data_IF_388992855253
#
_entry.id   IF_388992855253
#
_cell.length_a   1.000
_cell.length_b   1.000
_cell.length_c   1.000
_cell.angle_alpha   90.00
_cell.angle_beta   90.00
_cell.angle_gamma   90.00
#
_symmetry.space_group_name_H-M   'P 1'
#
loop_
_entity.id
_entity.type
_entity.pdbx_description
1 polymer ?
#
# COMPACT_ATOMS: atom_id res chain seq x y z
N UNK A 1 -24.05 -21.29 11.36
CA UNK A 1 -24.26 -20.28 10.76
C UNK A 1 -22.78 -19.37 10.48
N UNK A 2 -21.36 -20.43 10.33
CA UNK A 2 -20.27 -19.83 10.48
C UNK A 2 -19.35 -20.29 9.40
N UNK A 3 -20.03 -21.05 8.40
CA UNK A 3 -19.19 -21.76 6.88
C UNK A 3 -18.30 -20.70 5.99
N UNK A 4 -18.22 -20.10 6.09
CA UNK A 4 -17.97 -19.07 4.80
C UNK A 4 -16.95 -18.18 4.92
N UNK A 5 -16.85 -17.79 6.26
CA UNK A 5 -15.18 -16.89 6.55
C UNK A 5 -13.88 -17.10 6.37
N UNK A 6 -13.20 -16.87 5.01
CA UNK A 6 -12.11 -17.19 4.65
C UNK A 6 -10.98 -16.72 6.02
N UNK A 7 -10.26 -17.81 6.87
CA UNK A 7 -9.46 -17.54 8.23
C UNK A 7 -8.97 -15.92 7.48
N UNK A 8 -8.62 -14.82 8.66
CA UNK A 8 -7.72 -13.83 9.49
C UNK A 8 -6.23 -14.51 8.78
N UNK A 9 -5.92 -13.53 7.32
CA UNK A 9 -4.86 -13.91 6.76
C UNK A 9 -3.63 -12.71 7.92
N UNK A 10 -3.68 -12.99 9.10
CA UNK A 10 -2.71 -12.03 10.26
C UNK A 10 -1.10 -11.49 9.54
N UNK A 11 -0.70 -10.59 8.85
CA UNK A 11 0.56 -10.15 9.46
C UNK A 11 0.55 -9.03 10.32
N UNK A 12 -0.77 -8.46 11.32
CA UNK A 12 0.35 -7.67 12.25
C UNK A 12 -0.75 -8.26 13.41
N UNK A 13 -0.14 -8.65 14.48
CA UNK A 13 -1.33 -9.19 15.44
C UNK A 13 -0.10 -8.10 16.70
N UNK A 14 -0.71 -6.94 17.30
CA UNK A 14 -0.18 -6.36 17.86
C UNK A 14 0.04 -6.91 19.25
N UNK A 15 1.11 -7.94 19.96
CA UNK A 15 0.88 -8.66 21.15
C UNK A 15 1.66 -7.27 22.18
N UNK A 16 1.13 -7.18 23.15
CA UNK A 16 1.94 -6.99 23.99
C UNK A 16 3.06 -7.48 24.79
N UNK A 17 3.94 -6.55 25.24
CA UNK A 17 4.45 -7.76 25.89
C UNK A 17 4.37 -8.57 27.08
N UNK A 18 3.48 -8.61 28.03
CA UNK A 18 2.50 -9.51 28.49
C UNK A 18 2.12 -10.70 27.76
N UNK A 19 2.39 -10.90 26.62
CA UNK A 19 2.15 -11.84 25.66
C UNK A 19 2.78 -13.55 26.12
N UNK A 20 1.92 -15.24 25.36
CA UNK A 20 2.86 -16.04 26.36
C UNK A 20 4.22 -16.08 25.46
N UNK A 21 4.70 -17.24 25.82
CA UNK A 21 6.09 -16.98 25.17
C UNK A 21 6.11 -18.36 23.71
N UNK A 22 4.87 -18.64 23.62
CA UNK A 22 4.65 -19.27 22.40
C UNK A 22 4.15 -18.13 21.08
N UNK A 23 3.56 -17.13 21.46
CA UNK A 23 3.15 -16.18 20.45
C UNK A 23 4.50 -14.92 20.38
N UNK A 24 5.13 -15.31 21.06
CA UNK A 24 7.02 -14.65 21.10
C UNK A 24 7.60 -15.85 19.84
N UNK A 25 7.38 -16.74 19.87
CA UNK A 25 8.48 -17.82 18.84
C UNK A 25 7.83 -17.81 16.99
N UNK A 26 6.43 -17.04 17.22
CA UNK A 26 6.12 -16.88 15.53
C UNK A 26 6.40 -15.58 14.85
N UNK A 27 6.57 -14.15 16.03
CA UNK A 27 7.29 -13.02 16.20
C UNK A 27 8.73 -13.09 15.69
N UNK A 28 9.48 -14.50 15.35
CA UNK A 28 10.99 -14.84 15.06
C UNK A 28 11.17 -14.52 13.35
N UNK A 29 10.08 -15.07 12.35
CA UNK A 29 9.96 -14.82 11.33
C UNK A 29 10.36 -13.63 10.24
N UNK A 30 9.84 -12.14 10.97
CA UNK A 30 8.81 -11.25 10.39
C UNK A 30 9.20 -9.93 10.05
N UNK A 31 10.80 -9.29 10.47
CA UNK A 31 11.14 -8.25 10.47
C UNK A 31 12.35 -7.72 10.16
N UNK A 32 12.59 -6.73 9.22
CA UNK A 32 13.81 -6.07 8.89
C UNK A 32 14.02 -5.61 9.37
N UNK A 33 15.84 -5.43 10.36
CA UNK A 33 16.26 -4.35 11.67
C UNK A 33 16.19 -3.00 11.15
N UNK A 34 15.90 -2.12 11.94
CA UNK A 34 16.28 -0.50 11.94
C UNK A 34 15.77 0.59 12.80
N UNK A 35 15.51 0.27 14.10
CA UNK A 35 14.61 0.96 15.42
C UNK A 35 14.82 0.49 16.68
N UNK A 36 15.54 1.95 17.39
CA UNK A 36 15.53 2.01 19.02
C UNK A 36 14.48 1.05 19.40
N UNK A 37 13.54 0.62 19.20
CA UNK A 37 12.06 -0.23 19.13
C UNK A 37 13.03 -1.62 19.39
N UNK A 38 13.43 -2.13 18.34
CA UNK A 38 13.99 -3.39 17.87
C UNK A 38 15.29 -3.81 18.76
N UNK A 39 15.80 -2.68 19.30
CA UNK A 39 17.07 -3.06 20.91
C UNK A 39 15.84 -3.33 22.07
N UNK A 40 15.01 -2.96 22.33
CA UNK A 40 14.42 -2.97 23.55
C UNK A 40 13.63 -4.16 23.42
N UNK A 41 12.84 -4.91 22.10
CA UNK A 41 12.17 -6.20 21.91
C UNK A 41 13.04 -7.18 21.62
N UNK A 42 14.31 -7.10 21.10
CA UNK A 42 15.64 -8.11 21.49
C UNK A 42 15.71 -8.79 22.89
N UNK A 43 16.01 -7.73 23.64
CA UNK A 43 16.25 -7.74 24.82
C UNK A 43 15.21 -8.39 25.75
N UNK A 44 14.10 -8.20 25.43
CA UNK A 44 13.01 -8.93 26.38
C UNK A 44 12.64 -10.22 25.46
N UNK A 45 12.64 -10.64 24.49
CA UNK A 45 12.67 -11.93 23.61
C UNK A 45 14.15 -12.86 24.25
N UNK A 46 15.00 -12.22 24.39
CA UNK A 46 16.19 -12.38 25.26
C UNK A 46 15.98 -13.22 26.43
N UNK A 47 15.21 -12.49 27.50
CA UNK A 47 14.69 -12.79 29.01
C UNK A 47 13.57 -13.77 28.77
N UNK A 48 12.86 -13.36 27.76
CA UNK A 48 11.56 -14.59 27.72
C UNK A 48 11.77 -16.07 27.07
N UNK A 49 12.72 -16.06 26.29
CA UNK A 49 13.71 -17.20 25.84
C UNK A 49 14.80 -17.99 26.85
N UNK A 50 15.07 -17.21 27.51
CA UNK A 50 15.80 -17.54 28.57
C UNK A 50 17.75 -17.54 28.08
N UNK A 51 17.83 -17.16 26.70
CA UNK A 51 18.68 -16.50 25.57
C UNK A 51 19.53 -15.87 25.41
N UNK A 52 21.01 -15.57 25.33
CA UNK A 52 21.63 -14.15 25.11
C UNK A 52 21.27 -13.49 23.77
N UNK A 53 21.44 -12.18 23.78
CA UNK A 53 20.48 -11.32 22.73
C UNK A 53 21.40 -11.76 21.90
N UNK A 54 22.65 -11.74 21.79
CA UNK A 54 23.54 -12.47 20.69
C UNK A 54 22.86 -13.32 19.80
N UNK A 55 22.44 -14.35 20.42
CA UNK A 55 21.65 -15.76 19.64
C UNK A 55 20.54 -15.54 19.09
N UNK A 56 19.70 -14.51 19.94
CA UNK A 56 18.36 -13.52 19.06
C UNK A 56 19.24 -13.41 18.05
N UNK A 57 19.86 -12.35 17.74
CA UNK A 57 20.78 -11.94 16.54
C UNK A 57 21.22 -13.30 15.71
N UNK A 58 21.63 -13.91 15.90
CA UNK A 58 22.36 -14.75 15.11
C UNK A 58 21.30 -15.78 14.13
N UNK A 59 20.42 -16.40 14.99
CA UNK A 59 19.19 -16.78 14.84
C UNK A 59 18.25 -15.74 13.65
N UNK A 60 18.19 -14.76 13.83
CA UNK A 60 17.20 -13.43 13.11
C UNK A 60 18.37 -13.28 11.38
N UNK A 61 19.64 -13.39 12.04
CA UNK A 61 20.53 -13.59 10.58
C UNK A 61 20.72 -14.75 9.67
N UNK A 62 20.50 -15.93 10.21
CA UNK A 62 20.22 -16.71 9.61
C UNK A 62 19.02 -17.30 8.79
N UNK A 63 18.00 -16.62 9.59
CA UNK A 63 16.42 -16.68 8.80
C UNK A 63 16.53 -16.21 7.58
N UNK A 64 16.72 -14.53 7.70
CA UNK A 64 16.87 -13.76 7.05
C UNK A 64 18.07 -14.69 5.84
N UNK A 65 18.83 -14.68 6.04
CA UNK A 65 19.38 -15.14 4.96
C UNK A 65 19.00 -16.54 4.37
N UNK A 66 18.59 -17.27 4.69
CA UNK A 66 17.49 -18.46 4.62
C UNK A 66 16.25 -18.21 3.35
N UNK A 67 15.59 -16.79 3.89
CA UNK A 67 14.69 -16.30 2.83
C UNK A 67 15.12 -15.65 1.91
N UNK A 68 16.08 -14.86 1.87
CA UNK A 68 16.69 -14.28 0.97
C UNK A 68 17.46 -15.73 0.09
N UNK A 69 18.06 -16.28 0.65
CA UNK A 69 18.60 -17.43 -0.25
C UNK A 69 17.30 -17.83 -0.99
N UNK A 70 16.31 -18.04 -0.61
CA UNK A 70 15.19 -18.46 -1.59
C UNK A 70 14.56 -17.54 -2.86
N UNK A 71 14.83 -16.05 -2.24
CA UNK A 71 14.16 -15.13 -3.22
C UNK A 71 15.68 -14.47 -4.26
N UNK A 72 16.89 -14.59 -3.79
CA UNK A 72 17.47 -13.93 -3.91
C UNK A 72 18.14 -14.45 -5.98
N UNK A 73 17.82 -15.40 -6.50
CA UNK A 73 18.21 -15.70 -7.67
C UNK A 73 16.72 -15.21 -8.84
N UNK A 74 15.50 -14.66 -8.02
CA UNK A 74 14.70 -14.39 -8.53
C UNK A 74 15.02 -12.74 -8.69
N UNK A 75 15.41 -12.19 -7.60
CA UNK A 75 15.22 -11.12 -7.82
C UNK A 75 16.74 -10.12 -8.38
N UNK A 76 17.47 -11.37 -8.09
CA UNK A 76 18.96 -10.98 -9.00
C UNK A 76 18.78 -10.83 -10.27
N UNK A 77 17.88 -12.22 -10.75
CA UNK A 77 17.65 -12.22 -12.18
C UNK A 77 17.15 -11.24 -12.80
N UNK A 78 15.81 -11.12 -11.65
CA UNK A 78 15.62 -9.13 -12.26
C UNK A 78 15.54 -8.14 -12.82
N UNK A 79 16.48 -8.10 -11.11
CA UNK A 79 17.61 -6.77 -11.64
C UNK A 79 18.33 -6.37 -12.32
N UNK A 80 18.98 -7.96 -12.69
CA UNK A 80 19.89 -7.91 -13.92
C UNK A 80 19.30 -7.69 -15.49
N UNK A 81 18.09 -8.41 -15.49
CA UNK A 81 17.41 -8.08 -16.94
C UNK A 81 17.29 -6.10 -17.41
N UNK A 82 17.13 -5.12 -15.82
CA UNK A 82 16.46 -4.27 -15.74
C UNK A 82 17.91 -3.65 -15.77
N UNK A 83 19.03 -4.05 -16.18
CA UNK A 83 20.61 -3.27 -15.92
C UNK A 83 20.74 -2.63 -14.82
N UNK A 84 19.81 -3.41 -13.39
CA UNK A 84 20.43 -3.04 -12.00
C UNK A 84 21.09 -3.82 -11.36
N UNK A 85 22.52 -3.62 -11.23
CA UNK A 85 23.48 -4.12 -9.85
C UNK A 85 22.44 -4.79 -8.57
N UNK A 86 22.81 -5.91 -8.27
CA UNK A 86 22.40 -6.69 -6.93
C UNK A 86 23.09 -6.44 -6.34
N UNK A 87 22.99 -5.84 -4.87
CA UNK A 87 23.88 -5.80 -3.78
C UNK A 87 23.23 -6.10 -2.46
N UNK A 88 23.31 -7.23 -2.36
CA UNK A 88 22.44 -8.52 -1.36
C UNK A 88 22.75 -7.74 0.50
N UNK A 89 24.06 -6.86 0.73
CA UNK A 89 24.42 -6.99 1.92
C UNK A 89 24.40 -5.70 2.37
N UNK A 90 23.37 -4.67 1.61
CA UNK A 90 22.51 -3.88 2.05
C UNK A 90 21.04 -4.28 2.86
N UNK A 91 20.75 -5.64 2.53
CA UNK A 91 19.60 -6.49 3.56
C UNK A 91 20.46 -7.26 5.02
N UNK A 92 21.60 -7.78 4.72
CA UNK A 92 22.25 -8.79 5.40
C UNK A 92 22.67 -8.21 6.43
N UNK A 93 23.04 -6.95 6.89
CA UNK A 93 23.22 -6.24 7.81
C UNK A 93 25.23 -6.00 7.93
N UNK A 94 25.80 -6.08 6.46
CA UNK A 94 27.37 -6.13 6.43
C UNK A 94 27.62 -4.85 6.51
N UNK A 95 28.06 -4.27 7.40
CA UNK A 95 28.21 -3.16 8.44
C UNK A 95 29.68 -1.97 7.30
N UNK A 96 29.99 -2.86 6.49
CA UNK A 96 31.33 -2.76 6.40
C UNK A 96 31.45 -2.56 4.49
N UNK A 97 30.12 -2.72 3.65
CA UNK A 97 30.23 -1.71 2.51
C UNK A 97 29.74 -0.61 2.30
N UNK A 98 30.56 0.37 1.27
CA UNK A 98 30.50 1.73 1.02
C UNK A 98 29.45 1.71 0.71
N UNK A 99 28.66 3.10 1.18
CA UNK A 99 28.01 3.39 0.15
C UNK A 99 27.10 3.05 -1.15
N UNK A 100 25.92 2.96 -1.58
CA UNK A 100 26.07 2.81 -3.18
C UNK A 100 27.03 4.01 -3.75
N UNK A 101 27.38 3.89 -4.88
CA UNK A 101 27.74 5.46 -5.74
C UNK A 101 26.48 6.01 -6.20
N UNK A 102 26.89 7.27 -5.49
CA UNK A 102 25.94 8.35 -6.15
C UNK A 102 25.75 8.32 -7.66
N UNK A 103 24.59 7.50 -7.86
CA UNK A 103 23.96 7.41 -8.96
C UNK A 103 22.39 7.55 -8.51
N UNK A 104 21.89 8.27 -9.07
CA UNK A 104 20.16 8.58 -8.67
C UNK A 104 19.17 7.09 -8.98
N UNK A 105 19.90 6.00 -8.81
CA UNK A 105 18.70 4.97 -8.62
C UNK A 105 18.34 4.59 -7.15
N UNK A 106 17.06 4.86 -7.38
CA UNK A 106 15.74 4.37 -5.65
C UNK A 106 16.31 2.57 -5.75
N UNK A 107 16.84 2.20 -4.79
CA UNK A 107 16.28 0.80 -4.27
C UNK A 107 15.21 0.85 -3.58
N UNK A 108 14.71 -0.16 -3.62
CA UNK A 108 13.55 -0.46 -3.21
C UNK A 108 14.03 -1.49 -1.89
N UNK A 109 14.11 -1.19 -0.57
CA UNK A 109 14.54 -2.18 0.93
C UNK A 109 13.21 -2.95 0.97
N UNK A 110 12.08 -2.34 1.69
CA UNK A 110 10.62 -3.28 1.91
C UNK A 110 9.68 -2.44 1.65
N UNK A 111 8.72 -2.83 1.53
CA UNK A 111 7.04 -1.99 1.27
C UNK A 111 5.96 -3.38 2.25
N UNK A 112 5.27 -2.59 3.18
CA UNK A 112 4.60 -3.09 3.58
C UNK A 112 3.21 -3.01 3.38
N UNK A 113 2.18 -3.77 3.04
CA UNK A 113 1.30 -3.46 2.38
C UNK A 113 0.17 -3.55 4.05
N UNK A 114 -0.61 -3.03 4.66
CA UNK A 114 -1.60 -3.13 5.19
C UNK A 114 -3.20 -2.66 4.59
N UNK A 115 -3.43 -3.72 5.29
CA UNK A 115 -4.93 -4.16 4.76
C UNK A 115 -5.97 -3.41 5.36
N UNK A 116 -7.02 -3.37 4.96
CA UNK A 116 -7.38 -4.73 4.09
C UNK A 116 -7.15 -4.78 2.75
N UNK A 117 -6.37 -6.08 2.20
CA UNK A 117 -5.93 -6.44 0.78
C UNK A 117 -6.92 -6.46 0.08
N UNK A 118 -8.19 -6.99 0.56
CA UNK A 118 -8.97 -6.89 -0.32
C UNK A 118 -10.18 -6.17 0.76
N UNK A 119 -10.63 -5.03 -0.04
CA UNK A 119 -11.98 -4.65 0.55
C UNK A 119 -12.69 -5.64 0.42
N UNK A 120 -14.10 -5.95 1.69
CA UNK A 120 -14.61 -7.24 1.76
C UNK A 120 -16.00 -7.04 0.59
N UNK A 121 -15.66 -6.21 -0.26
CA UNK A 121 -16.26 -6.49 -1.76
C UNK A 121 -15.22 -6.59 -3.07
N UNK A 122 -14.21 -7.02 -2.79
CA UNK A 122 -12.82 -7.29 -3.78
C UNK A 122 -13.38 -8.77 -3.73
N UNK A 123 -14.06 -9.27 -5.22
CA UNK A 123 -14.00 -10.94 -4.94
C UNK A 123 -12.80 -11.62 -5.45
N UNK A 124 -12.78 -12.36 -4.79
CA UNK A 124 -11.19 -13.51 -4.93
C UNK A 124 -11.04 -13.45 -6.46
N UNK A 125 -12.42 -13.51 -7.47
CA UNK A 125 -11.54 -13.40 -8.90
C UNK A 125 -10.97 -12.64 -9.03
N UNK A 126 -10.46 -11.82 -8.72
CA UNK A 126 -9.67 -10.67 -9.14
C UNK A 126 -8.48 -10.61 -8.89
N UNK A 127 -7.54 -11.92 -8.08
CA UNK A 127 -6.88 -12.92 -7.89
C UNK A 127 -6.14 -13.49 -8.41
N UNK A 128 -7.20 -14.82 -8.98
CA UNK A 128 -7.29 -15.37 -9.55
C UNK A 128 -7.05 -15.31 -11.63
N UNK A 129 -7.89 -14.12 -11.84
CA UNK A 129 -7.78 -13.65 -13.02
C UNK A 129 -6.32 -13.26 -13.50
N UNK A 130 -5.61 -12.81 -12.60
CA UNK A 130 -3.85 -12.48 -13.08
C UNK A 130 -3.61 -14.00 -13.41
N UNK A 131 -4.13 -15.20 -13.00
CA UNK A 131 -3.40 -16.09 -13.15
C UNK A 131 -4.17 -17.63 -14.50
N UNK A 132 -5.26 -16.54 -14.62
CA UNK A 132 -6.34 -17.27 -15.83
C UNK A 132 -5.30 -18.21 -16.63
N UNK A 133 -5.39 -19.63 -16.30
CA UNK A 133 -5.13 -20.74 -17.14
C UNK A 133 -5.37 -20.61 -18.48
N UNK A 134 -6.68 -20.22 -19.02
CA UNK A 134 -7.24 -20.07 -20.03
C UNK A 134 -6.51 -19.15 -20.87
N UNK A 135 -5.66 -18.35 -20.47
CA UNK A 135 -5.01 -17.03 -21.21
C UNK A 135 -3.32 -17.21 -21.62
N UNK A 136 -3.52 -16.62 -22.82
CA UNK A 136 -1.68 -16.83 -22.86
C UNK A 136 -0.69 -15.29 -22.29
N UNK A 137 0.20 -16.09 -21.28
CA UNK A 137 0.89 -15.38 -20.98
C UNK A 137 1.14 -14.09 -21.21
N UNK A 138 1.31 -13.93 -22.38
CA UNK A 138 1.81 -12.64 -23.21
C UNK A 138 0.47 -11.78 -23.19
N UNK A 139 -0.54 -12.07 -23.14
CA UNK A 139 -1.79 -10.92 -22.99
C UNK A 139 -2.08 -10.66 -21.57
N UNK A 140 -1.45 -11.80 -20.77
CA UNK A 140 -1.62 -11.37 -19.02
C UNK A 140 -0.79 -10.44 -18.41
N UNK A 141 0.61 -10.51 -19.08
CA UNK A 141 1.19 -9.78 -18.60
C UNK A 141 1.34 -8.28 -19.03
N UNK A 142 0.95 -8.29 -20.69
CA UNK A 142 0.02 -6.99 -21.50
C UNK A 142 -0.83 -6.32 -20.53
N UNK A 143 -1.53 -6.98 -20.11
CA UNK A 143 -2.64 -6.22 -19.34
C UNK A 143 -2.22 -5.73 -17.75
N UNK A 144 -1.81 -7.07 -17.09
CA UNK A 144 -0.84 -6.35 -15.95
C UNK A 144 -0.43 -5.32 -15.80
N UNK A 145 1.24 -5.43 -16.82
CA UNK A 145 2.02 -3.86 -17.19
C UNK A 145 1.00 -2.04 -17.53
N UNK A 146 -0.27 -2.66 -18.55
CA UNK A 146 -0.70 -1.49 -18.86
C UNK A 146 -1.24 -0.73 -17.24
N UNK A 147 -2.04 -2.07 -16.40
CA UNK A 147 -2.13 -1.19 -15.19
C UNK A 147 -1.32 -0.85 -13.95
N UNK A 148 -0.32 -1.24 -14.39
CA UNK A 148 1.31 -0.96 -13.10
C UNK A 148 1.91 -0.04 -13.96
N UNK A 149 2.02 -0.16 -14.83
CA UNK A 149 2.28 1.34 -15.72
C UNK A 149 1.86 2.45 -15.67
N UNK A 150 0.64 2.25 -15.77
CA UNK A 150 -0.67 3.09 -15.93
C UNK A 150 -0.67 4.11 -17.07
N UNK A 151 -0.07 3.43 -18.25
CA UNK A 151 -0.31 3.92 -19.67
C UNK A 151 0.03 2.44 -20.44
N UNK A 152 -0.46 2.76 -21.59
CA UNK A 152 0.09 1.88 -22.94
C UNK A 152 1.06 1.54 -22.92
N UNK A 153 1.62 -0.43 -22.84
CA UNK A 153 2.60 -0.84 -23.02
C UNK A 153 3.00 -0.77 -24.31
N UNK A 154 4.84 -0.56 -24.36
CA UNK A 154 5.18 -1.23 -25.36
C UNK A 154 5.49 -1.97 -25.85
N UNK A 155 5.25 -2.74 -27.24
CA UNK A 155 5.63 -4.39 -27.70
C UNK A 155 7.13 -4.58 -27.15
N UNK A 156 7.89 -4.35 -27.13
CA UNK A 156 9.07 -4.34 -26.66
C UNK A 156 9.39 -4.67 -25.48
N UNK A 157 8.69 -3.98 -24.13
CA UNK A 157 8.29 -3.98 -23.17
C UNK A 157 7.43 -5.29 -22.59
N UNK A 158 6.29 -5.66 -23.19
CA UNK A 158 5.87 -7.09 -23.02
C UNK A 158 6.72 -8.04 -23.41
N UNK A 159 7.72 -7.92 -24.85
CA UNK A 159 8.53 -9.21 -24.87
C UNK A 159 9.51 -9.29 -23.98
N UNK A 160 10.06 -8.76 -23.43
CA UNK A 160 10.92 -8.11 -21.70
C UNK A 160 10.22 -9.05 -20.85
N UNK A 161 9.46 -8.50 -20.37
CA UNK A 161 8.51 -9.20 -19.51
C UNK A 161 8.28 -10.68 -19.72
N UNK A 162 7.60 -10.89 -20.79
CA UNK A 162 7.28 -12.54 -21.10
C UNK A 162 8.50 -13.33 -21.49
N UNK A 163 10.10 -12.54 -21.56
CA UNK A 163 10.79 -13.68 -22.08
C UNK A 163 11.46 -13.81 -20.42
N UNK A 164 11.18 -13.13 -19.31
CA UNK A 164 11.05 -13.69 -17.71
C UNK A 164 10.35 -14.78 -17.80
N UNK A 165 8.87 -14.93 -17.96
CA UNK A 165 8.34 -16.03 -18.35
C UNK A 165 8.92 -17.33 -18.68
N UNK A 166 9.65 -16.94 -19.98
CA UNK A 166 10.23 -18.21 -20.62
C UNK A 166 11.56 -18.69 -19.53
N UNK A 167 12.16 -17.93 -19.46
CA UNK A 167 13.33 -18.26 -18.63
C UNK A 167 13.10 -19.04 -17.57
N UNK A 168 11.84 -18.62 -16.32
CA UNK A 168 11.23 -19.24 -14.98
C UNK A 168 10.69 -20.88 -16.29
N UNK A 169 10.14 -20.80 -16.88
CA UNK A 169 9.58 -22.00 -17.67
C UNK A 169 10.90 -22.85 -18.05
N UNK A 170 11.82 -22.54 -18.71
CA UNK A 170 12.69 -23.57 -19.20
C UNK A 170 13.32 -24.08 -18.22
N UNK A 171 13.36 -23.20 -16.55
CA UNK A 171 14.06 -24.16 -15.57
C UNK A 171 12.98 -25.02 -14.99
N UNK A 172 11.89 -25.27 -15.88
CA UNK A 172 10.48 -26.08 -14.67
C UNK A 172 10.21 -25.57 -14.01
N UNK A 173 9.83 -24.20 -13.60
CA UNK A 173 8.90 -23.52 -12.70
C UNK A 173 7.47 -23.76 -13.42
N UNK A 174 6.38 -23.48 -12.79
CA UNK A 174 4.95 -23.66 -13.41
C UNK A 174 4.60 -22.13 -13.91
N UNK A 175 3.51 -22.52 -14.70
CA UNK A 175 3.17 -20.80 -15.39
C UNK A 175 3.10 -19.51 -14.32
N UNK A 176 2.43 -20.43 -13.05
CA UNK A 176 1.61 -19.45 -12.17
C UNK A 176 2.91 -18.50 -11.50
N UNK A 177 5.02 -19.62 -10.89
CA UNK A 177 5.93 -19.22 -10.58
C UNK A 177 6.49 -18.40 -11.84
N UNK A 178 6.18 -18.86 -12.93
CA UNK A 178 6.64 -17.75 -14.15
C UNK A 178 6.26 -16.34 -14.40
N UNK A 179 4.71 -16.16 -13.94
CA UNK A 179 3.79 -14.93 -14.18
C UNK A 179 4.61 -14.17 -12.76
N UNK A 180 4.32 -14.76 -11.64
CA UNK A 180 5.19 -14.28 -10.32
C UNK A 180 5.92 -13.68 -10.41
N UNK A 181 6.95 -14.54 -11.49
CA UNK A 181 8.85 -13.94 -11.72
C UNK A 181 8.30 -12.01 -12.52
N UNK A 182 7.70 -12.38 -13.47
CA UNK A 182 7.24 -11.25 -14.22
C UNK A 182 6.24 -9.82 -13.91
N UNK A 183 5.74 -10.22 -12.53
CA UNK A 183 4.58 -9.69 -11.85
C UNK A 183 5.64 -8.94 -11.11
N UNK A 184 6.60 -9.72 -10.48
CA UNK A 184 7.35 -8.98 -9.31
C UNK A 184 8.20 -8.12 -9.81
N UNK A 185 8.88 -8.08 -11.30
CA UNK A 185 9.80 -7.79 -11.78
C UNK A 185 9.20 -5.95 -12.14
N UNK A 186 7.52 -6.42 -12.80
CA UNK A 186 7.06 -5.05 -13.08
C UNK A 186 6.52 -4.39 -11.84
N UNK A 187 6.59 -4.86 -10.79
CA UNK A 187 6.25 -4.05 -9.46
C UNK A 187 7.61 -3.40 -8.66
N UNK A 188 8.65 -3.25 -8.99
CA UNK A 188 10.00 -3.12 -8.54
C UNK A 188 10.65 -2.35 -10.10
N UNK A 189 10.07 -2.71 -10.84
CA UNK A 189 10.20 -1.61 -12.02
C UNK A 189 10.21 0.06 -11.73
N UNK A 190 10.87 0.82 -12.25
CA UNK A 190 10.83 2.37 -12.00
C UNK A 190 9.54 3.16 -12.44
N UNK A 191 9.02 2.10 -13.28
CA UNK A 191 7.58 2.54 -14.00
C UNK A 191 6.43 2.45 -13.01
N UNK A 192 6.66 1.24 -12.32
CA UNK A 192 5.81 1.39 -11.20
C UNK A 192 6.04 1.98 -9.95
N UNK A 193 7.36 1.91 -9.27
CA UNK A 193 7.44 2.71 -8.03
C UNK A 193 7.52 4.55 -8.19
N UNK A 194 7.84 4.86 -9.37
CA UNK A 194 7.56 6.23 -9.65
C UNK A 194 6.48 6.29 -10.59
N UNK A 195 5.63 7.35 -10.36
CA UNK A 195 4.44 8.30 -11.61
C UNK A 195 5.42 8.70 -12.54
N UNK A 196 5.03 8.13 -13.39
CA UNK A 196 6.07 9.08 -14.62
C UNK A 196 5.37 10.33 -14.75
N UNK A 197 6.09 11.63 -14.47
CA UNK A 197 5.73 13.12 -14.87
C UNK A 197 6.86 12.87 -14.93
N UNK A 198 7.84 12.86 -15.57
CA UNK A 198 9.10 12.70 -16.83
C UNK A 198 8.62 13.62 -17.64
N UNK A 199 9.07 14.47 -17.86
CA UNK A 199 9.05 15.44 -19.08
C UNK A 199 10.40 15.23 -20.11
N UNK A 200 10.17 15.39 -21.20
CA UNK A 200 11.47 15.79 -22.18
C UNK A 200 12.65 16.85 -21.86
N UNK A 201 12.19 17.62 -20.22
CA UNK A 201 12.65 18.69 -20.02
C UNK A 201 13.30 18.99 -18.23
N UNK A 202 13.91 19.20 -17.68
CA UNK A 202 13.57 20.04 -16.60
C UNK A 202 13.14 20.78 -16.17
N UNK A 203 12.29 21.48 -16.79
CA UNK A 203 11.39 22.91 -16.94
C UNK A 203 9.75 22.50 -16.86
N UNK A 204 9.12 22.65 -16.32
CA UNK A 204 7.59 22.74 -16.15
C UNK A 204 7.09 22.32 -17.56
N UNK A 205 6.47 21.27 -17.91
CA UNK A 205 6.09 20.71 -18.92
C UNK A 205 4.51 20.51 -18.96
N UNK A 206 3.49 20.79 -20.31
CA UNK A 206 2.26 20.26 -20.28
C UNK A 206 2.27 18.51 -19.65
N UNK A 207 1.40 17.72 -19.14
CA UNK A 207 1.19 16.19 -18.90
C UNK A 207 0.46 16.04 -20.09
N UNK A 208 1.00 14.55 -20.92
CA UNK A 208 0.36 13.93 -21.53
C UNK A 208 -1.07 13.64 -20.88
N UNK A 209 -2.05 12.85 -21.25
CA UNK A 209 -3.71 12.05 -21.06
C UNK A 209 -3.17 11.66 -19.96
N UNK A 210 -2.35 10.15 -20.04
CA UNK A 210 -1.72 8.95 -18.97
C UNK A 210 -1.38 9.99 -17.84
N UNK A 211 -0.68 10.88 -17.86
CA UNK A 211 0.26 11.47 -16.71
C UNK A 211 -0.79 12.32 -16.18
N UNK A 212 -1.28 12.68 -16.57
CA UNK A 212 -3.18 13.24 -16.19
C UNK A 212 -3.93 12.40 -15.29
N UNK A 213 -4.46 11.31 -16.03
CA UNK A 213 -4.99 10.45 -15.90
C UNK A 213 -4.77 9.82 -14.02
N UNK A 214 -3.17 9.45 -14.41
CA UNK A 214 -2.41 9.09 -13.28
C UNK A 214 -2.44 9.91 -12.02
N UNK A 215 -2.07 11.13 -12.37
CA UNK A 215 -2.06 12.27 -11.43
C UNK A 215 -3.24 12.80 -10.17
N UNK A 216 -4.74 12.65 -11.49
CA UNK A 216 -6.04 12.66 -11.04
C UNK A 216 -6.41 11.81 -9.70
N UNK A 217 -6.41 10.62 -10.24
CA UNK A 217 -6.59 9.58 -9.77
C UNK A 217 -5.99 9.27 -8.69
N UNK A 218 -4.37 9.87 -8.17
CA UNK A 218 -4.15 9.38 -7.00
C UNK A 218 -4.05 10.69 -6.50
N UNK A 219 -4.36 12.01 -7.00
CA UNK A 219 -4.49 12.81 -5.79
C UNK A 219 -6.21 12.66 -5.44
N UNK A 220 -6.88 12.40 -5.95
CA UNK A 220 -8.79 12.62 -5.49
C UNK A 220 -8.88 10.86 -4.96
N UNK A 221 -8.38 10.07 -5.56
CA UNK A 221 -8.36 8.71 -5.19
C UNK A 221 -7.54 7.88 -4.42
N UNK A 222 -6.36 8.11 -4.08
CA UNK A 222 -4.83 7.47 -3.55
C UNK A 222 -4.62 6.04 -4.46
N UNK A 223 -5.48 6.01 -5.84
CA UNK A 223 -5.67 5.01 -6.50
C UNK A 223 -5.21 4.79 -8.08
N UNK A 224 -5.09 3.80 -8.67
CA UNK A 224 -4.61 4.21 -10.21
C UNK A 224 -6.04 4.80 -10.75
N UNK A 225 -5.81 4.85 -12.34
CA UNK A 225 -7.14 5.14 -12.63
C UNK A 225 -7.79 4.08 -12.97
N UNK A 226 -8.92 4.45 -13.47
CA UNK A 226 -10.40 3.47 -13.52
C UNK A 226 -10.18 2.88 -15.15
N UNK A 227 -11.01 1.90 -15.64
CA UNK A 227 -10.99 2.20 -16.78
C UNK A 227 -11.91 3.40 -18.23
N UNK A 228 -12.35 4.17 -17.16
CA UNK A 228 -12.88 5.13 -18.09
C UNK A 228 -12.02 6.43 -18.60
N UNK A 229 -11.24 6.41 -17.02
CA UNK A 229 -10.03 7.68 -17.41
C UNK A 229 -8.38 7.19 -17.71
N UNK A 230 -8.88 5.66 -18.23
CA UNK A 230 -7.91 4.95 -19.28
C UNK A 230 -8.21 5.61 -20.21
N UNK A 231 -9.71 4.96 -20.70
CA UNK A 231 -9.76 4.83 -22.18
C UNK A 231 -9.91 6.52 -22.51
N UNK A 232 -10.19 7.59 -21.79
CA UNK A 232 -10.28 9.21 -22.09
C UNK A 232 -8.68 9.10 -22.43
N UNK A 233 -7.40 8.83 -22.11
CA UNK A 233 -6.13 8.82 -21.94
C UNK A 233 -6.04 8.23 -23.03
N UNK A 234 -6.33 7.19 -23.24
CA UNK A 234 -5.70 6.41 -24.88
C UNK A 234 -6.05 6.98 -26.05
N UNK A 235 -7.74 7.88 -26.01
CA UNK A 235 -8.17 8.64 -26.89
C UNK A 235 -7.89 9.97 -27.20
N UNK A 236 -6.62 10.42 -26.35
CA UNK A 236 -6.00 11.71 -26.40
C UNK A 236 -7.35 12.89 -25.69
N UNK A 237 -8.26 12.27 -24.97
CA UNK A 237 -9.52 13.11 -24.59
C UNK A 237 -9.13 14.29 -23.22
N UNK A 238 -8.23 13.59 -22.40
CA UNK A 238 -8.87 13.78 -20.91
C UNK A 238 -8.02 15.08 -20.63
N UNK A 239 -7.25 16.03 -22.14
CA UNK A 239 -6.83 17.32 -21.89
C UNK A 239 -7.41 18.00 -22.08
N UNK A 240 -8.75 17.28 -22.60
CA UNK A 240 -10.12 18.47 -23.01
C UNK A 240 -10.46 19.08 -21.97
N UNK A 241 -10.52 20.40 -21.55
CA UNK A 241 -11.43 21.19 -20.63
C UNK A 241 -12.58 20.87 -19.55
N UNK A 242 -13.60 20.61 -21.15
CA UNK A 242 -15.11 19.93 -20.26
C UNK A 242 -14.98 18.48 -20.01
N UNK A 243 -14.52 17.03 -21.26
CA UNK A 243 -14.07 16.46 -20.56
C UNK A 243 -13.21 16.05 -19.33
N UNK A 244 -12.34 17.09 -19.14
CA UNK A 244 -11.63 17.01 -17.64
C UNK A 244 -12.67 17.05 -16.63
N UNK A 245 -13.40 18.74 -16.36
CA UNK A 245 -14.28 18.74 -15.46
C UNK A 245 -15.30 17.92 -15.28
N UNK A 246 -15.81 17.03 -16.20
CA UNK A 246 -16.85 16.09 -15.69
C UNK A 246 -16.10 14.79 -15.37
N UNK A 247 -14.91 14.66 -15.73
CA UNK A 247 -14.25 13.29 -14.93
C UNK A 247 -13.88 14.03 -13.40
N UNK A 248 -13.47 15.31 -13.30
CA UNK A 248 -12.81 15.60 -12.06
C UNK A 248 -14.43 15.38 -11.06
N UNK A 249 -15.51 15.85 -12.10
CA UNK A 249 -16.73 15.94 -10.84
C UNK A 249 -17.54 14.05 -10.98
N UNK A 250 -16.99 13.22 -11.62
CA UNK A 250 -17.71 12.22 -11.61
C UNK A 250 -16.95 11.69 -10.18
N UNK A 251 -15.37 11.70 -10.23
CA UNK A 251 -14.61 11.31 -9.32
C UNK A 251 -14.51 11.74 -7.87
N UNK A 252 -15.21 13.25 -7.58
CA UNK A 252 -15.70 13.26 -6.21
C UNK A 252 -16.72 12.89 -6.07
N UNK A 253 -17.58 12.56 -6.57
CA UNK A 253 -18.59 11.60 -6.15
C UNK A 253 -18.34 9.96 -6.24
N UNK A 254 -17.07 9.58 -6.88
CA UNK A 254 -17.19 8.30 -6.44
C UNK A 254 -16.88 7.83 -4.83
N UNK A 255 -17.44 6.63 -4.47
CA UNK A 255 -16.85 6.05 -3.03
C UNK A 255 -15.63 6.34 -2.71
N UNK A 256 -14.68 6.67 -3.21
CA UNK A 256 -12.72 6.01 -3.54
C UNK A 256 -12.75 7.51 -2.88
N UNK A 257 -13.32 8.62 -3.06
CA UNK A 257 -13.08 10.02 -2.21
C UNK A 257 -12.49 9.86 -0.66
N UNK A 258 -13.87 8.91 -0.16
CA UNK A 258 -13.28 8.95 1.08
C UNK A 258 -11.38 8.41 1.32
N UNK A 259 -10.91 7.54 0.73
CA UNK A 259 -9.78 7.27 1.12
C UNK A 259 -8.74 8.62 1.03
N UNK A 260 -8.80 9.65 0.25
CA UNK A 260 -8.77 10.59 0.43
C UNK A 260 -8.36 11.78 1.77
N UNK A 261 -9.83 11.31 1.58
CA UNK A 261 -10.42 12.53 3.18
C UNK A 261 -10.13 12.02 4.48
N UNK A 262 -10.08 11.12 4.43
CA UNK A 262 -9.68 9.91 5.59
C UNK A 262 -7.86 9.87 5.75
N UNK A 263 -6.77 9.98 4.58
CA UNK A 263 -5.45 10.18 4.81
C UNK A 263 -5.45 11.92 4.98
N UNK A 264 -5.74 12.91 4.40
CA UNK A 264 -5.91 13.86 4.52
C UNK A 264 -6.24 14.80 5.57
N UNK A 265 -7.05 14.54 6.19
CA UNK A 265 -8.09 14.87 7.09
C UNK A 265 -7.24 14.32 8.56
N UNK A 266 -7.06 13.01 8.85
CA UNK A 266 -6.02 12.18 9.25
C UNK A 266 -4.86 12.68 10.28
N UNK A 267 -3.98 12.90 8.59
CA UNK A 267 -2.45 13.76 8.88
C UNK A 267 -2.75 15.03 9.19
N UNK A 268 -3.58 15.67 8.43
CA UNK A 268 -3.81 17.48 8.89
C UNK A 268 -4.12 17.48 10.38
N UNK A 269 -4.97 16.79 10.81
CA UNK A 269 -5.88 17.29 12.25
C UNK A 269 -4.87 16.39 13.11
N UNK A 270 -4.06 15.33 13.09
CA UNK A 270 -3.36 14.40 13.77
C UNK A 270 -4.36 13.08 14.04
N UNK A 271 -5.37 13.13 13.60
CA UNK A 271 -6.10 12.44 14.58
C UNK A 271 -6.50 10.89 14.61
N UNK A 272 -5.54 10.24 13.62
CA UNK A 272 -4.81 8.84 13.48
C UNK A 272 -4.74 8.34 14.84
N UNK A 273 -3.57 9.28 16.07
CA UNK A 273 -3.27 8.74 17.16
C UNK A 273 -4.55 8.99 17.99
N UNK A 274 -5.51 9.44 17.83
CA UNK A 274 -6.92 9.13 18.85
C UNK A 274 -7.34 7.76 19.35
N UNK A 275 -6.92 7.47 20.79
CA UNK A 275 -7.40 6.32 21.08
C UNK A 275 -6.07 5.13 20.81
N UNK A 276 -5.21 5.92 19.88
CA UNK A 276 -4.23 4.99 20.03
C UNK A 276 -2.69 5.13 21.15
N UNK A 277 -1.53 6.45 20.66
CA UNK A 277 -1.26 6.96 20.89
C UNK A 277 -1.57 8.35 21.93
N UNK A 278 -2.37 8.83 21.54
CA UNK A 278 -3.10 9.62 22.37
C UNK A 278 -4.34 8.77 22.87
N UNK A 279 -4.20 8.33 24.27
CA UNK A 279 -5.35 8.05 24.56
C UNK A 279 -5.95 9.19 26.08
N UNK A 280 -7.24 9.61 26.41
CA UNK A 280 -7.61 10.56 27.47
C UNK A 280 -7.60 9.58 28.59
N UNK A 281 -7.14 10.06 29.68
CA UNK A 281 -7.19 9.36 31.14
C UNK A 281 -9.17 8.66 31.35
N UNK A 282 -8.82 7.33 31.50
CA UNK A 282 -10.02 6.75 31.60
C UNK A 282 -10.16 7.27 33.27
N UNK A 283 -10.15 7.62 33.82
CA UNK A 283 -10.30 7.73 35.94
C UNK A 283 -11.04 9.37 35.13
N UNK A 284 -10.19 10.09 34.40
CA UNK A 284 -10.81 11.64 33.90
C UNK A 284 -12.13 11.10 33.28
N UNK A 285 -11.68 10.48 32.11
CA UNK A 285 -12.51 10.49 30.73
C UNK A 285 -13.37 8.88 30.77
N UNK A 286 -14.50 8.39 32.05
CA UNK A 286 -14.58 7.53 31.47
C UNK A 286 -15.29 6.85 30.49
N UNK A 287 -16.32 8.06 30.05
CA UNK A 287 -16.39 7.69 28.31
C UNK A 287 -16.14 7.86 27.27
N UNK A 288 -14.72 7.79 27.18
CA UNK A 288 -13.88 7.67 26.46
C UNK A 288 -14.05 5.69 26.14
N UNK A 289 -13.89 5.83 24.87
CA UNK A 289 -13.81 4.48 24.21
C UNK A 289 -13.81 4.15 22.67
N UNK A 290 -13.01 3.44 22.20
CA UNK A 290 -12.35 2.75 21.44
C UNK A 290 -13.78 2.68 19.59
N UNK A 291 -15.33 3.01 20.20
CA UNK A 291 -15.82 3.27 19.27
C UNK A 291 -16.50 4.42 19.01
N UNK A 292 -16.12 5.20 20.25
CA UNK A 292 -16.31 6.93 20.39
C UNK A 292 -15.32 7.69 19.66
N UNK A 293 -13.93 6.96 20.02
CA UNK A 293 -12.31 7.38 19.01
C UNK A 293 -12.59 7.08 17.66
N UNK A 294 -13.40 6.28 17.24
CA UNK A 294 -13.65 5.71 15.76
C UNK A 294 -14.84 6.62 15.16
N UNK A 295 -15.74 7.18 15.68
CA UNK A 295 -16.51 8.19 15.53
C UNK A 295 -16.22 9.34 15.52
N UNK A 296 -15.18 9.80 16.36
CA UNK A 296 -14.51 11.32 16.41
C UNK A 296 -13.35 11.22 15.35
N UNK A 297 -12.95 10.05 14.99
CA UNK A 297 -12.03 10.36 13.32
C UNK A 297 -12.80 10.01 12.57
N UNK A 298 -14.42 9.83 12.21
CA UNK A 298 -14.91 9.92 10.99
C UNK A 298 -15.66 11.00 10.72
N UNK A 299 -15.92 11.93 11.92
CA UNK A 299 -16.62 12.76 11.94
C UNK A 299 -15.93 14.06 11.14
N UNK A 300 -15.07 14.58 10.84
CA UNK A 300 -14.12 15.62 10.08
C UNK A 300 -14.01 14.89 9.05
N UNK A 301 -13.55 13.59 8.61
CA UNK A 301 -13.54 12.96 7.20
C UNK A 301 -14.73 13.41 6.25
N UNK A 302 -15.80 12.91 7.08
CA UNK A 302 -16.96 13.06 6.08
C UNK A 302 -17.68 14.43 5.87
N UNK A 303 -17.38 15.30 7.14
CA UNK A 303 -17.58 16.53 6.68
C UNK A 303 -16.67 16.88 5.56
N UNK A 304 -15.60 16.96 5.86
CA UNK A 304 -14.67 17.32 4.58
C UNK A 304 -15.27 16.20 2.97
N UNK A 305 -15.36 15.23 3.18
CA UNK A 305 -16.36 14.31 1.86
C UNK A 305 -17.10 15.17 0.78
N UNK A 306 -18.15 15.31 2.63
CA UNK A 306 -19.07 15.90 1.95
C UNK A 306 -19.19 17.71 1.39
N UNK A 307 -18.05 18.23 2.28
CA UNK A 307 -17.91 19.78 1.01
C UNK A 307 -17.09 19.53 -0.13
N UNK A 308 -16.46 18.97 -0.41
CA UNK A 308 -15.60 18.41 -1.78
C UNK A 308 -16.76 17.67 -2.92
N UNK A 309 -17.59 16.99 -2.10
CA UNK A 309 -18.71 16.70 -3.00
C UNK A 309 -19.96 17.90 -4.00
N UNK A 310 -19.96 18.83 -2.24
CA UNK A 310 -21.53 19.69 -2.92
C UNK A 310 -20.89 21.22 -3.26
N UNK A 311 -19.26 21.13 -3.27
CA UNK A 311 -18.73 22.54 -3.31
C UNK A 311 -19.10 23.33 -2.43
N UNK A 312 -18.60 22.96 -1.03
CA UNK A 312 -19.08 23.85 0.38
C UNK A 312 -18.20 24.67 0.38
N UNK A 313 -17.77 25.47 1.85
CA UNK A 313 -16.79 26.08 2.08
C UNK A 313 -16.05 25.30 2.94
N UNK A 314 -14.73 25.37 2.87
CA UNK A 314 -13.29 24.71 3.50
C UNK A 314 -13.54 25.32 5.00
N UNK A 315 -14.30 26.53 5.28
CA UNK A 315 -14.65 27.49 6.83
C UNK A 315 -15.36 26.42 7.62
N UNK A 316 -16.60 25.70 6.79
CA UNK A 316 -17.35 25.11 7.78
C UNK A 316 -17.19 24.08 8.36
N UNK A 317 -15.12 23.30 8.46
CA UNK A 317 -14.47 22.62 9.64
C UNK A 317 -14.71 23.43 10.52
N UNK A 318 -14.45 25.22 10.40
CA UNK A 318 -14.17 25.56 11.67
C UNK A 318 -15.52 25.85 12.39
N UNK A 319 -16.59 26.51 11.19
CA UNK A 319 -17.77 27.42 11.71
C UNK A 319 -18.98 26.36 11.07
N UNK A 320 -18.59 25.42 11.03
CA UNK A 320 -19.99 24.58 10.47
C UNK A 320 -21.30 24.10 11.47
N UNK A 321 -22.18 24.56 11.31
CA UNK A 321 -23.77 24.21 12.06
C UNK A 321 -23.98 22.87 12.05
N UNK A 322 -23.74 22.32 10.93
CA UNK A 322 -23.94 20.50 10.66
C UNK A 322 -22.67 19.51 10.61
N UNK A 323 -23.10 18.83 11.16
CA UNK A 323 -21.91 17.08 11.26
C UNK A 323 -22.32 16.03 10.85
N UNK A 324 -21.50 15.15 10.71
CA UNK A 324 -22.09 13.57 10.55
C UNK A 324 -21.81 13.33 12.18
N UNK A 325 -22.70 12.58 12.21
CA UNK A 325 -22.58 11.55 13.72
C UNK A 325 -23.33 10.76 13.60
N UNK A 326 -22.76 9.32 14.30
CA UNK A 326 -22.73 8.20 14.59
C UNK A 326 -23.67 7.92 16.08
N UNK A 327 -24.11 6.76 16.58
CA UNK A 327 -24.57 6.82 17.98
C UNK A 327 -23.65 7.43 18.91
N UNK A 328 -22.31 6.42 19.09
CA UNK A 328 -21.62 6.70 20.35
C UNK A 328 -21.19 8.69 20.23
N UNK A 329 -20.96 9.10 18.69
CA UNK A 329 -21.09 10.47 19.01
C UNK A 329 -21.73 11.46 19.47
N UNK A 330 -23.13 11.33 18.93
CA UNK A 330 -24.47 11.81 19.22
C UNK A 330 -24.59 11.27 20.23
N UNK A 331 -24.40 10.71 21.63
CA UNK A 331 -24.40 10.50 22.76
C UNK A 331 -23.66 11.33 23.45
N UNK A 332 -22.33 11.37 22.51
CA UNK A 332 -21.36 11.84 23.22
C UNK A 332 -21.76 13.84 23.06
N UNK A 333 -22.40 14.10 22.31
CA UNK A 333 -22.65 15.64 22.05
C UNK A 333 -24.26 16.17 22.35
N UNK A 334 -24.60 14.82 23.26
CA UNK A 334 -26.01 15.03 23.45
C UNK A 334 -27.26 15.11 22.44
N UNK A 335 -26.54 14.74 21.60
CA UNK A 335 -27.88 14.67 20.27
C UNK A 335 -28.85 13.59 20.59
N UNK A 336 -29.92 13.65 20.05
CA UNK A 336 -30.69 12.73 20.38
C UNK A 336 -30.68 11.34 19.56
N UNK A 337 -30.60 10.00 19.73
CA UNK A 337 -30.15 9.03 18.94
C UNK A 337 -31.11 9.01 17.76
N UNK A 338 -30.36 9.12 17.25
CA UNK A 338 -30.48 8.82 15.04
C UNK A 338 -30.65 7.79 15.06
N UNK A 339 -31.78 7.31 14.99
CA UNK A 339 -31.95 5.85 14.47
C UNK A 339 -31.76 5.85 12.41
N UNK A 340 -30.81 5.19 11.81
CA UNK A 340 -29.87 5.62 10.64
C UNK A 340 -29.37 4.49 9.96
#
# INVERSE_FOLDING_TARGET
ALGGMQRRIEYLRLVTPAGAATDLQEYFNLLPERTAVMAGIKRELAVALNVPVAEINDRLTAANREKMAANEKVVRDSLARLEIEWQPGFLLGDADLPPPPTFGSAGLDWFKIQGPLLPVAAAADRVTGLFAANRQPSVMIADFLARAFRRPVMASEIDRYTALTTTARDRGESVEEALRLAYTAALTSPHFIFRDELGPTTEAFRLNDHQLASRLSYFLWLSMPDDNLRALADAGRLTDPVVLRGQVQRMLNDPRLRAFAETFIGEWLGTESLGTAHQPDAKTFPEFSESLATAMKLEPVLLFEHLLQTGGSLLELLDGRRTFVHSPLASHYGIEAITG
#
